data_IF_688685743508
#
_entry.id   IF_688685743508
#
_cell.length_a   1.000
_cell.length_b   1.000
_cell.length_c   1.000
_cell.angle_alpha   90.00
_cell.angle_beta   90.00
_cell.angle_gamma   90.00
#
_symmetry.space_group_name_H-M   'P 1'
#
loop_
_entity.id
_entity.type
_entity.pdbx_description
1 polymer ?
#
# COMPACT_ATOMS: atom_id res chain seq x y z
N UNK A 1 -3.94 -21.96 23.94
CA UNK A 1 -2.81 -20.79 23.70
C UNK A 1 -2.94 -19.73 22.86
N UNK A 2 -2.23 -18.80 23.51
CA UNK A 2 -2.68 -17.49 23.30
C UNK A 2 -2.45 -17.12 21.48
N UNK A 3 -2.69 -17.14 20.22
CA UNK A 3 -2.69 -16.88 19.32
C UNK A 3 -1.62 -15.22 19.34
N UNK A 4 -0.28 -15.37 19.13
CA UNK A 4 0.46 -14.13 19.42
C UNK A 4 0.22 -13.30 17.90
N UNK A 5 -0.23 -11.89 18.37
CA UNK A 5 -0.98 -10.98 17.69
C UNK A 5 0.54 -10.04 17.09
N UNK A 6 0.66 -10.31 15.75
CA UNK A 6 2.03 -9.83 15.04
C UNK A 6 1.43 -8.60 14.32
N UNK A 7 2.79 -7.72 14.46
CA UNK A 7 2.31 -6.05 13.07
C UNK A 7 3.73 -6.61 12.32
N UNK A 8 3.11 -5.77 11.04
CA UNK A 8 4.04 -5.63 9.93
C UNK A 8 3.65 -4.34 9.49
N UNK A 9 4.78 -3.77 9.24
CA UNK A 9 5.06 -2.42 8.39
C UNK A 9 5.41 -2.49 7.25
N UNK A 10 4.42 -2.07 6.30
CA UNK A 10 4.64 -2.25 4.80
C UNK A 10 5.08 -0.68 4.27
N UNK A 11 6.37 -0.37 3.70
CA UNK A 11 6.23 0.84 2.35
C UNK A 11 6.69 0.24 1.30
N UNK A 12 5.33 0.54 0.17
CA UNK A 12 5.07 0.28 -0.86
C UNK A 12 5.55 1.69 -2.02
N UNK A 13 6.59 1.53 -2.58
CA UNK A 13 7.11 2.55 -3.56
C UNK A 13 7.06 2.27 -4.86
N UNK A 14 6.82 3.02 -5.75
CA UNK A 14 6.74 3.08 -7.49
C UNK A 14 5.50 3.76 -7.74
N UNK A 15 4.97 3.35 -9.08
CA UNK A 15 3.95 4.13 -9.64
C UNK A 15 2.18 4.09 -8.95
N UNK A 16 2.18 4.13 -7.60
CA UNK A 16 1.35 3.23 -7.34
C UNK A 16 0.08 4.70 -6.45
N UNK A 17 0.38 5.44 -6.74
CA UNK A 17 -0.61 6.50 -6.84
C UNK A 17 -1.37 6.70 -7.66
N UNK A 18 -2.68 6.73 -7.65
CA UNK A 18 -4.16 6.27 -8.53
C UNK A 18 -4.00 4.70 -9.45
N UNK A 19 -3.69 4.06 -8.23
CA UNK A 19 -3.69 2.47 -8.90
C UNK A 19 -4.57 1.61 -8.08
N UNK A 20 -5.99 2.63 -7.20
CA UNK A 20 -6.73 1.90 -6.33
C UNK A 20 -5.76 0.52 -5.53
N UNK A 21 -5.12 0.79 -5.15
CA UNK A 21 -3.99 0.32 -4.63
C UNK A 21 -4.64 -0.16 -3.57
N UNK A 22 -4.65 0.82 -2.26
CA UNK A 22 -5.45 1.15 -0.89
C UNK A 22 -6.89 0.56 -0.93
N UNK A 23 -7.54 0.64 -2.01
CA UNK A 23 -8.93 -0.32 -2.12
C UNK A 23 -8.58 -1.79 -2.26
N UNK A 24 -7.57 -2.49 -2.64
CA UNK A 24 -7.48 -3.74 -2.69
C UNK A 24 -6.46 -3.90 -1.73
N UNK A 25 -5.91 -3.05 -1.30
CA UNK A 25 -5.35 -3.78 0.04
C UNK A 25 -6.10 -4.03 1.17
N UNK A 26 -7.42 -2.89 1.45
CA UNK A 26 -8.44 -2.71 2.35
C UNK A 26 -9.31 -4.38 2.10
N UNK A 27 -9.71 -4.83 1.17
CA UNK A 27 -10.12 -5.81 0.37
C UNK A 27 -9.81 -7.44 0.89
N UNK A 28 -8.37 -6.95 0.79
CA UNK A 28 -7.53 -8.16 0.78
C UNK A 28 -7.15 -8.41 2.61
N UNK A 29 -7.38 -7.72 2.94
CA UNK A 29 -6.96 -7.75 4.49
C UNK A 29 -8.18 -7.97 5.44
N UNK A 30 -9.31 -7.30 4.78
CA UNK A 30 -10.64 -7.70 5.35
C UNK A 30 -10.76 -10.11 4.95
N UNK A 31 -10.56 -10.06 3.74
CA UNK A 31 -10.69 -11.31 3.56
C UNK A 31 -9.56 -12.49 4.28
N UNK A 32 -8.63 -12.13 4.84
CA UNK A 32 -7.65 -12.87 5.54
C UNK A 32 -7.81 -12.46 6.75
N UNK A 33 -8.85 -11.69 7.65
CA UNK A 33 -9.74 -10.96 8.71
C UNK A 33 -7.98 -10.40 9.57
N UNK A 34 -7.57 -9.47 8.66
CA UNK A 34 -6.17 -8.76 9.46
C UNK A 34 -6.60 -7.44 9.71
N UNK A 35 -6.55 -6.40 10.50
CA UNK A 35 -6.44 -5.68 11.22
C UNK A 35 -5.24 -4.03 10.66
N UNK A 36 -5.75 -3.12 10.77
CA UNK A 36 -4.76 -1.66 11.17
C UNK A 36 -4.80 -1.17 9.48
N UNK A 37 -4.25 0.01 9.26
CA UNK A 37 -4.52 0.91 8.17
C UNK A 37 -3.46 0.99 7.21
N UNK A 38 -3.99 1.43 5.86
CA UNK A 38 -3.01 2.17 4.75
C UNK A 38 -3.64 3.30 4.42
N UNK A 39 -2.34 4.07 4.47
CA UNK A 39 -2.82 5.45 3.73
C UNK A 39 -1.60 5.83 2.81
N UNK A 40 -1.92 6.79 1.68
CA UNK A 40 -0.57 7.21 0.75
C UNK A 40 0.29 8.32 1.50
N UNK A 41 1.69 8.48 1.36
CA UNK A 41 2.25 8.91 1.78
C UNK A 41 2.42 10.20 0.56
N UNK A 42 1.84 11.69 0.82
CA UNK A 42 2.21 12.82 0.41
C UNK A 42 3.95 13.07 -0.27
N UNK A 43 3.57 12.70 -1.69
CA UNK A 43 4.83 13.70 -2.37
C UNK A 43 4.65 15.00 -2.25
N UNK A 44 5.99 15.61 -2.75
CA UNK A 44 6.13 16.73 -2.91
C UNK A 44 5.43 17.62 -3.83
N UNK A 45 5.07 18.96 -3.81
CA UNK A 45 3.90 19.62 -5.02
C UNK A 45 4.44 19.47 -6.15
N UNK A 46 6.00 19.37 -5.75
CA UNK A 46 6.92 20.15 -7.29
C UNK A 46 7.31 18.87 -8.67
N UNK A 47 6.17 18.43 -8.75
CA UNK A 47 6.11 17.06 -9.76
C UNK A 47 5.55 17.55 -11.08
N UNK A 48 5.57 18.90 -11.22
CA UNK A 48 5.64 19.15 -12.63
C UNK A 48 7.08 19.68 -13.44
N UNK A 49 7.04 18.44 -13.93
CA UNK A 49 8.53 19.12 -15.53
C UNK A 49 7.99 19.14 -16.10
N UNK A 50 8.33 20.38 -16.61
CA UNK A 50 8.26 21.20 -17.80
C UNK A 50 7.90 20.52 -19.83
N UNK A 51 8.53 19.43 -19.50
CA UNK A 51 8.74 18.46 -20.50
C UNK A 51 7.85 17.45 -20.43
N UNK A 52 6.25 17.87 -19.74
CA UNK A 52 5.50 16.77 -20.20
C UNK A 52 3.91 17.52 -20.47
N UNK A 53 4.29 18.83 -20.95
CA UNK A 53 3.15 19.86 -21.30
C UNK A 53 3.38 19.56 -22.53
N UNK A 54 3.70 18.39 -23.31
CA UNK A 54 3.57 18.50 -24.89
C UNK A 54 2.93 17.02 -24.98
N UNK A 55 2.78 16.34 -23.42
CA UNK A 55 1.60 15.18 -23.67
C UNK A 55 -0.01 15.30 -23.47
N UNK A 56 -0.10 16.67 -23.10
CA UNK A 56 -1.47 16.92 -22.46
C UNK A 56 -2.20 17.14 -23.51
N UNK A 57 -1.72 16.97 -25.28
CA UNK A 57 -2.43 17.19 -26.22
C UNK A 57 -3.04 15.47 -26.43
N UNK A 58 -2.76 14.58 -25.71
CA UNK A 58 -3.27 13.10 -25.69
C UNK A 58 -3.94 13.12 -24.30
N UNK A 59 -5.73 13.04 -24.44
CA UNK A 59 -6.73 13.16 -23.99
C UNK A 59 -6.76 11.64 -22.95
N UNK A 60 -6.05 10.64 -23.18
CA UNK A 60 -6.12 9.80 -22.86
C UNK A 60 -5.21 9.19 -21.61
N UNK A 61 -4.18 9.72 -21.68
CA UNK A 61 -2.87 9.77 -21.14
C UNK A 61 -2.88 10.47 -19.91
N UNK A 62 -3.49 9.23 -18.70
CA UNK A 62 -3.25 9.76 -17.29
C UNK A 62 -1.56 9.97 -16.97
N UNK A 63 -0.84 10.90 -16.26
CA UNK A 63 0.50 10.74 -16.26
C UNK A 63 0.40 9.46 -14.63
N UNK A 64 1.42 8.68 -15.07
CA UNK A 64 1.90 7.76 -13.56
C UNK A 64 2.76 8.49 -12.79
N UNK A 65 1.89 8.99 -11.54
CA UNK A 65 2.79 9.47 -10.44
C UNK A 65 3.36 8.43 -9.74
N UNK A 66 4.57 8.71 -9.10
CA UNK A 66 5.49 8.03 -8.66
C UNK A 66 5.06 8.15 -7.31
N UNK A 67 5.07 7.76 -6.12
CA UNK A 67 4.61 7.87 -4.66
C UNK A 67 4.83 6.49 -4.08
N UNK A 68 4.73 7.02 -2.83
CA UNK A 68 4.41 6.20 -1.61
C UNK A 68 3.57 5.63 -0.76
N UNK A 69 3.12 4.43 -0.50
CA UNK A 69 2.17 3.72 0.41
C UNK A 69 2.58 3.12 1.45
N UNK A 70 2.18 3.49 2.83
CA UNK A 70 2.58 3.17 4.39
C UNK A 70 1.33 2.29 4.70
N UNK A 71 1.47 0.91 5.11
CA UNK A 71 0.43 0.33 5.58
C UNK A 71 1.36 -0.56 7.07
N UNK A 72 0.31 -0.54 7.85
CA UNK A 72 0.52 -1.57 9.15
C UNK A 72 -0.32 -2.56 9.04
N UNK A 73 -0.06 -3.28 9.37
CA UNK A 73 -1.13 -4.84 9.28
C UNK A 73 -0.43 -5.58 10.41
N UNK A 74 -2.35 -5.77 10.81
CA UNK A 74 -1.93 -7.23 12.10
C UNK A 74 -2.95 -8.07 12.07
N UNK A 75 -2.60 -9.00 12.83
CA UNK A 75 -3.58 -10.41 12.78
C UNK A 75 -2.06 -11.65 13.07
N UNK A 76 -2.59 -12.66 12.51
CA UNK A 76 -1.63 -14.01 12.72
C UNK A 76 -0.35 -13.88 11.81
N UNK A 77 0.40 -14.67 12.14
CA UNK A 77 1.49 -14.62 10.96
C UNK A 77 1.46 -15.47 10.02
N UNK A 78 0.73 -16.16 10.19
CA UNK A 78 0.49 -17.12 8.41
C UNK A 78 -0.55 -15.93 7.37
N UNK A 79 -1.59 -15.45 8.12
CA UNK A 79 -2.19 -14.10 7.82
C UNK A 79 -1.11 -13.20 6.96
N UNK A 80 -0.51 -12.42 7.74
CA UNK A 80 0.28 -11.55 7.55
C UNK A 80 1.02 -11.88 6.32
N UNK A 81 1.51 -13.42 6.30
CA UNK A 81 2.63 -13.59 4.86
C UNK A 81 2.20 -13.65 3.98
N UNK A 82 0.94 -14.63 3.73
CA UNK A 82 -0.47 -13.95 2.84
C UNK A 82 -0.33 -12.53 2.29
N UNK A 83 -0.46 -11.61 2.99
CA UNK A 83 -1.24 -10.64 2.67
C UNK A 83 0.40 -9.74 1.68
N UNK A 84 1.33 -10.35 2.64
CA UNK A 84 2.64 -9.78 1.99
C UNK A 84 3.22 -10.31 1.21
N UNK A 85 3.47 -11.38 1.09
CA UNK A 85 3.69 -11.91 -0.48
C UNK A 85 2.21 -11.60 -1.28
N UNK A 86 1.04 -11.68 -1.27
CA UNK A 86 -0.03 -10.77 -2.54
C UNK A 86 0.78 -9.30 -2.74
N UNK A 87 0.82 -8.88 -1.49
CA UNK A 87 1.80 -7.02 -1.66
C UNK A 87 3.06 -7.05 -2.56
N UNK A 88 3.36 -8.07 -2.82
CA UNK A 88 4.84 -8.45 -3.54
C UNK A 88 4.62 -8.74 -5.08
N UNK A 89 3.04 -9.33 -5.14
CA UNK A 89 2.53 -9.50 -6.48
C UNK A 89 2.12 -8.39 -6.96
N UNK A 90 1.25 -7.55 -6.51
CA UNK A 90 0.38 -6.77 -6.40
C UNK A 90 -1.17 -6.80 -6.82
N UNK A 91 -2.05 -5.69 -6.91
CA UNK A 91 -3.28 -6.12 -6.98
C UNK A 91 -3.39 -6.17 -9.05
N UNK A 92 -2.17 -5.71 -10.08
CA UNK A 92 -2.76 -5.74 -11.40
C UNK A 92 -1.27 -6.74 -11.63
N UNK A 93 -1.83 -7.89 -12.28
CA UNK A 93 0.08 -8.63 -12.85
C UNK A 93 0.42 -8.42 -13.75
N UNK A 94 0.34 -7.01 -14.54
CA UNK A 94 1.04 -6.39 -15.41
C UNK A 94 1.81 -4.90 -15.79
N UNK A 95 1.03 -3.87 -14.77
CA UNK A 95 1.43 -2.53 -14.74
C UNK A 95 1.95 -2.18 -13.56
N UNK A 96 2.33 -2.49 -12.76
CA UNK A 96 2.93 -2.30 -11.79
C UNK A 96 4.71 -2.38 -12.19
N UNK A 97 5.13 -2.29 -12.76
CA UNK A 97 6.11 -2.60 -13.42
C UNK A 97 7.59 -2.57 -13.06
N UNK A 98 7.15 -1.06 -11.89
CA UNK A 98 8.50 -1.15 -10.70
C UNK A 98 7.90 -0.58 -9.49
N UNK A 99 7.66 -1.47 -8.70
CA UNK A 99 7.22 -1.35 -7.17
C UNK A 99 8.11 -1.90 -6.19
N UNK A 100 8.96 -0.65 -5.26
CA UNK A 100 10.02 -1.53 -4.46
C UNK A 100 9.02 -1.66 -3.05
N UNK A 101 9.20 -2.96 -3.03
CA UNK A 101 7.81 -2.73 -1.37
C UNK A 101 9.24 -3.39 -0.43
N UNK A 102 9.33 -2.52 0.77
CA UNK A 102 10.12 -2.52 2.08
C UNK A 102 9.00 -3.25 2.97
N UNK A 103 9.96 -4.26 4.03
CA UNK A 103 8.86 -4.49 4.99
C UNK A 103 9.71 -4.95 6.37
N UNK A 104 9.37 -4.26 7.24
CA UNK A 104 9.52 -4.21 8.56
C UNK A 104 8.73 -5.02 9.32
N UNK A 105 9.56 -5.87 9.97
CA UNK A 105 8.47 -6.39 11.16
C UNK A 105 8.50 -5.54 12.69
N UNK A 106 7.59 -5.24 12.98
CA UNK A 106 7.58 -4.28 14.17
C UNK A 106 6.99 -4.95 15.33
N UNK A 107 7.50 -4.59 16.96
CA UNK A 107 6.51 -4.64 17.91
C UNK A 107 5.08 -3.80 17.58
N UNK A 108 4.19 -4.85 18.01
CA UNK A 108 2.86 -4.34 18.15
C UNK A 108 3.12 -3.32 19.35
N UNK A 109 2.41 -2.15 18.88
CA UNK A 109 2.45 -0.58 19.62
C UNK A 109 0.45 -0.04 19.66
N UNK A 110 -0.38 -0.32 19.09
CA UNK A 110 -1.58 -0.20 19.31
C UNK A 110 -2.39 -0.96 18.59
N UNK A 111 -3.12 -1.54 18.87
CA UNK A 111 -4.20 -2.82 18.44
C UNK A 111 -5.44 -2.05 17.72
N UNK A 112 -5.74 -2.60 16.77
CA UNK A 112 -6.67 -1.84 15.55
C UNK A 112 -7.57 -3.09 15.44
N UNK A 113 -9.07 -2.31 15.30
CA UNK A 113 -10.12 -3.61 15.58
C UNK A 113 -10.74 -4.06 14.15
N UNK A 114 -10.14 -3.03 13.22
CA UNK A 114 -10.47 -2.83 11.80
C UNK A 114 -9.62 -2.85 10.94
N UNK A 115 -9.79 -2.89 9.41
CA UNK A 115 -8.59 -2.16 8.56
C UNK A 115 -9.17 -0.96 7.89
N UNK A 116 -8.91 0.11 7.93
CA UNK A 116 -9.36 1.30 7.56
C UNK A 116 -8.26 2.34 6.01
N UNK A 117 -8.51 3.25 6.19
CA UNK A 117 -7.65 4.33 5.12
C UNK A 117 -6.83 4.58 5.58
N UNK A 118 -6.72 5.20 7.05
CA UNK A 118 -5.93 6.23 7.65
C UNK A 118 -5.79 5.51 8.78
N UNK A 119 -4.55 5.97 9.77
CA UNK A 119 -4.08 5.84 11.33
C UNK A 119 -5.53 6.19 12.29
N UNK A 120 -6.45 5.35 13.07
CA UNK A 120 -6.96 6.08 13.56
C UNK A 120 -6.67 6.63 14.78
N UNK A 121 -6.14 8.39 14.89
CA UNK A 121 -5.31 9.56 15.82
C UNK A 121 -6.05 9.39 17.09
#
# INVERSE_FOLDING_TARGET
MKKELKQVHIIISGYVQKTLYRKFAIRRAKSLNLTGWTRNLKKDRNYFNRRWKFLFFIPFIKPLIFGRVECVVQGKQEDIDKFTEWSKKGPFSKWISKAEIEVTKEKVTKIYDNFSKYPDF
#
